data_IF_319767384734
#
_entry.id   IF_319767384734
#
_cell.length_a   1.000
_cell.length_b   1.000
_cell.length_c   1.000
_cell.angle_alpha   90.00
_cell.angle_beta   90.00
_cell.angle_gamma   90.00
#
_symmetry.space_group_name_H-M   'P 1'
#
loop_
_entity.id
_entity.type
_entity.pdbx_description
1 polymer ?
#
# COMPACT_ATOMS: atom_id res chain seq x y z
N UNK A 1 -19.07 -28.10 -12.36
CA UNK A 1 -17.82 -27.96 -12.09
C UNK A 1 -17.05 -28.58 -12.98
N UNK A 2 -16.59 -27.89 -13.87
CA UNK A 2 -16.13 -28.72 -15.31
C UNK A 2 -14.95 -29.35 -14.64
N UNK A 3 -13.92 -30.47 -15.17
CA UNK A 3 -13.13 -31.28 -15.17
C UNK A 3 -11.40 -30.18 -15.21
N UNK A 4 -11.40 -28.93 -15.99
CA UNK A 4 -10.36 -28.03 -15.98
C UNK A 4 -10.22 -27.65 -14.66
N UNK A 5 -11.40 -26.83 -13.63
CA UNK A 5 -11.44 -26.72 -12.87
C UNK A 5 -11.39 -27.59 -11.67
N UNK A 6 -11.66 -28.91 -11.89
CA UNK A 6 -11.17 -30.05 -11.00
C UNK A 6 -9.70 -29.92 -10.99
N UNK A 7 -9.12 -30.04 -11.93
CA UNK A 7 -7.77 -30.06 -12.27
C UNK A 7 -6.90 -28.36 -12.09
N UNK A 8 -6.99 -27.71 -11.54
CA UNK A 8 -6.80 -26.40 -11.44
C UNK A 8 -6.68 -26.50 -9.63
N UNK A 9 -8.06 -26.31 -9.12
CA UNK A 9 -7.85 -26.60 -7.97
C UNK A 9 -6.83 -27.73 -7.12
N UNK A 10 -6.78 -28.89 -7.59
CA UNK A 10 -5.96 -30.07 -7.12
C UNK A 10 -4.70 -29.34 -7.60
N UNK A 11 -3.91 -28.40 -8.58
CA UNK A 11 -2.95 -28.33 -8.91
C UNK A 11 -2.46 -27.44 -8.08
N UNK A 12 -3.52 -26.35 -7.30
CA UNK A 12 -3.39 -25.26 -6.14
C UNK A 12 -3.10 -26.01 -5.00
N UNK A 13 -3.77 -27.30 -4.57
CA UNK A 13 -3.64 -27.83 -3.43
C UNK A 13 -2.42 -28.65 -3.30
N UNK A 14 -2.18 -28.88 -4.66
CA UNK A 14 -0.64 -29.97 -4.60
C UNK A 14 0.68 -28.83 -4.19
N UNK A 15 0.28 -27.95 -4.50
CA UNK A 15 1.30 -26.66 -4.94
C UNK A 15 1.90 -26.03 -3.38
N UNK A 16 0.51 -25.78 -2.72
CA UNK A 16 0.66 -25.29 -1.39
C UNK A 16 0.59 -26.78 -0.45
N UNK A 17 0.53 -28.29 -0.53
CA UNK A 17 0.56 -29.08 0.55
C UNK A 17 2.38 -29.05 -0.10
N UNK A 18 2.95 -28.75 -0.97
CA UNK A 18 4.25 -29.42 -1.21
C UNK A 18 5.09 -28.16 -0.26
N UNK A 19 4.19 -26.92 -0.42
CA UNK A 19 5.12 -25.57 -0.18
C UNK A 19 5.07 -25.73 1.71
N UNK A 20 3.87 -26.23 2.26
CA UNK A 20 3.57 -26.60 3.53
C UNK A 20 4.92 -27.84 3.80
N UNK A 21 4.80 -28.73 3.12
CA UNK A 21 6.09 -29.58 3.06
C UNK A 21 7.56 -29.43 3.23
N UNK A 22 7.73 -28.24 2.51
CA UNK A 22 9.17 -27.44 2.83
C UNK A 22 9.13 -26.76 3.91
N UNK A 23 8.47 -26.72 4.53
CA UNK A 23 8.65 -25.91 6.27
C UNK A 23 9.18 -27.10 6.97
N UNK A 24 8.94 -28.32 6.81
CA UNK A 24 9.75 -29.37 7.66
C UNK A 24 11.20 -29.56 7.34
N UNK A 25 11.80 -29.36 6.18
CA UNK A 25 12.62 -29.25 5.96
C UNK A 25 14.07 -28.10 6.84
N UNK A 26 14.62 -27.99 7.93
CA UNK A 26 15.00 -27.38 8.84
C UNK A 26 15.44 -26.29 8.29
N UNK A 27 16.46 -26.64 7.54
CA UNK A 27 17.62 -25.63 6.94
C UNK A 27 16.74 -25.08 5.36
N UNK A 28 15.17 -25.37 5.03
CA UNK A 28 14.69 -24.39 4.34
C UNK A 28 14.34 -24.01 5.75
N UNK A 29 13.80 -24.10 6.45
CA UNK A 29 13.06 -23.16 7.37
C UNK A 29 14.07 -22.14 8.05
N UNK A 30 15.46 -22.68 8.47
CA UNK A 30 16.38 -21.45 8.90
C UNK A 30 16.56 -20.60 7.60
N UNK A 31 16.55 -20.69 6.44
CA UNK A 31 17.14 -19.93 5.35
C UNK A 31 15.47 -19.09 5.26
N UNK A 32 14.33 -18.83 5.68
CA UNK A 32 13.16 -18.27 5.25
C UNK A 32 12.92 -17.31 6.15
N UNK A 33 13.58 -17.86 7.91
CA UNK A 33 13.45 -17.29 9.11
C UNK A 33 14.79 -16.19 9.26
N UNK A 34 15.53 -16.42 8.34
CA UNK A 34 17.05 -15.70 8.73
C UNK A 34 17.01 -14.34 7.68
N UNK A 35 16.90 -12.91 8.68
CA UNK A 35 16.40 -11.62 7.78
C UNK A 35 17.84 -11.34 7.49
N UNK A 36 17.81 -10.77 6.40
CA UNK A 36 19.04 -9.96 5.75
C UNK A 36 18.61 -8.25 5.44
N UNK A 37 19.63 -7.41 6.01
CA UNK A 37 19.80 -6.41 5.96
C UNK A 37 21.21 -6.23 4.47
N UNK A 38 20.86 -5.09 3.22
CA UNK A 38 21.95 -4.99 2.45
C UNK A 38 22.27 -3.57 2.90
N UNK A 39 23.49 -3.15 1.88
CA UNK A 39 24.06 -1.94 1.46
C UNK A 39 24.01 -2.07 0.31
N UNK A 40 23.79 -0.74 -0.04
CA UNK A 40 23.77 -0.53 -1.75
C UNK A 40 24.77 0.66 -2.11
N UNK A 41 25.63 0.18 -2.69
CA UNK A 41 26.40 1.02 -3.22
C UNK A 41 26.45 1.81 -4.68
N UNK A 42 25.92 2.79 -4.70
CA UNK A 42 25.61 3.74 -5.93
C UNK A 42 26.66 4.88 -6.29
N UNK A 43 27.61 5.30 -7.09
CA UNK A 43 28.03 6.64 -7.80
C UNK A 43 29.44 6.56 -6.33
N UNK A 44 29.68 5.48 -5.60
CA UNK A 44 31.05 5.94 -4.59
C UNK A 44 29.68 6.20 -3.41
N UNK A 45 28.79 5.85 -3.19
CA UNK A 45 27.65 6.51 -2.27
C UNK A 45 27.33 5.11 -1.42
N UNK A 46 27.50 4.54 -0.30
CA UNK A 46 27.15 3.25 0.44
C UNK A 46 26.19 3.95 1.49
N UNK A 47 24.59 3.03 1.12
CA UNK A 47 23.79 3.25 2.48
C UNK A 47 23.10 2.09 2.87
N UNK A 48 22.83 2.06 3.74
CA UNK A 48 21.89 0.82 4.84
C UNK A 48 20.48 0.85 4.43
N UNK A 49 20.07 -0.78 4.35
CA UNK A 49 18.94 -0.69 4.54
C UNK A 49 18.31 -1.96 4.83
N UNK A 50 17.19 -2.07 5.54
CA UNK A 50 16.51 -3.31 6.13
C UNK A 50 16.26 -4.65 5.37
N UNK A 51 16.42 -4.09 3.86
CA UNK A 51 15.94 -5.56 3.13
C UNK A 51 16.81 -4.90 1.29
N UNK A 52 17.03 -5.71 0.70
CA UNK A 52 16.81 -5.73 -0.61
C UNK A 52 15.53 -4.88 -1.47
N UNK A 53 14.43 -5.23 -0.97
CA UNK A 53 13.24 -4.32 -1.48
C UNK A 53 13.30 -3.27 -0.70
N UNK A 54 14.16 -2.43 0.46
CA UNK A 54 13.88 -1.69 0.89
C UNK A 54 14.78 -0.72 0.16
N UNK A 55 16.07 -1.15 -0.24
CA UNK A 55 17.05 -0.58 -1.67
C UNK A 55 16.12 -0.50 -2.51
N UNK A 56 16.03 -1.43 -3.36
CA UNK A 56 15.23 -0.89 -4.66
C UNK A 56 14.08 -0.17 -4.42
N UNK A 57 13.44 0.16 -3.20
CA UNK A 57 12.41 1.29 -3.39
C UNK A 57 12.98 2.84 -3.06
N UNK A 58 14.70 2.78 -2.46
CA UNK A 58 15.00 3.67 -1.49
C UNK A 58 15.55 4.63 -3.17
N UNK A 59 15.90 3.78 -3.98
CA UNK A 59 16.92 4.33 -5.57
C UNK A 59 15.63 3.74 -6.42
N UNK A 60 14.77 4.06 -6.26
CA UNK A 60 13.50 3.62 -7.51
C UNK A 60 13.80 2.53 -8.47
N UNK A 61 14.17 1.95 -8.24
CA UNK A 61 14.61 0.75 -8.79
C UNK A 61 13.60 -0.36 -9.26
N UNK A 62 13.01 -1.00 -10.58
CA UNK A 62 11.65 -2.16 -10.77
C UNK A 62 11.76 -2.67 -9.61
N UNK A 63 10.91 -2.60 -8.72
CA UNK A 63 10.60 -3.40 -7.80
C UNK A 63 9.74 -4.95 -8.03
N UNK A 64 9.65 -5.14 -9.46
CA UNK A 64 8.83 -6.58 -9.65
C UNK A 64 10.06 -7.62 -9.79
N UNK A 65 11.77 -6.98 -10.36
CA UNK A 65 12.71 -7.64 -10.49
C UNK A 65 13.39 -8.21 -9.06
N UNK A 66 12.42 -7.46 -7.91
CA UNK A 66 13.44 -7.43 -6.95
C UNK A 66 13.90 -8.97 -5.90
N UNK A 67 12.79 -9.82 -6.23
CA UNK A 67 12.53 -11.38 -5.71
C UNK A 67 13.61 -12.19 -6.28
N UNK A 68 13.69 -12.59 -7.50
CA UNK A 68 15.14 -12.92 -8.32
C UNK A 68 16.46 -12.08 -8.10
N UNK A 69 16.35 -11.00 -7.90
CA UNK A 69 17.58 -10.08 -7.15
C UNK A 69 17.95 -10.41 -6.49
N UNK A 70 17.14 -10.79 -5.30
CA UNK A 70 17.25 -11.00 -3.54
C UNK A 70 17.63 -12.31 -3.85
N UNK A 71 17.21 -13.16 -4.05
CA UNK A 71 17.47 -14.81 -4.52
C UNK A 71 19.40 -14.71 -4.78
N UNK A 72 19.76 -14.13 -5.57
CA UNK A 72 20.95 -14.39 -6.05
C UNK A 72 22.16 -13.49 -5.05
N UNK A 73 21.51 -12.05 -4.80
CA UNK A 73 22.43 -11.39 -3.74
C UNK A 73 22.67 -12.25 -2.15
N UNK A 74 21.74 -12.75 -2.00
CA UNK A 74 21.30 -13.86 -0.53
C UNK A 74 22.61 -14.87 -0.97
N UNK A 75 22.56 -15.59 -2.28
CA UNK A 75 23.22 -16.80 -2.26
C UNK A 75 24.81 -15.96 -2.00
N UNK A 76 25.58 -15.18 -3.30
CA UNK A 76 26.47 -14.75 -3.53
C UNK A 76 26.93 -13.62 -2.82
N UNK A 77 26.13 -13.78 -1.89
CA UNK A 77 26.57 -12.08 -0.55
C UNK A 77 26.33 -10.63 -0.98
N UNK A 78 26.74 -10.76 -2.62
CA UNK A 78 26.31 -9.15 -3.31
C UNK A 78 25.69 -9.39 -4.75
N UNK A 79 25.15 -8.45 -5.31
CA UNK A 79 24.54 -8.66 -6.24
C UNK A 79 24.73 -7.22 -7.14
N UNK A 80 25.12 -7.16 -8.28
CA UNK A 80 25.05 -5.62 -9.36
C UNK A 80 23.61 -5.41 -10.07
N UNK A 81 23.16 -4.54 -10.11
CA UNK A 81 21.88 -4.05 -11.08
C UNK A 81 22.65 -2.94 -11.49
N UNK A 82 22.14 -3.13 -12.97
CA UNK A 82 22.27 -1.48 -13.98
C UNK A 82 20.75 -1.48 -13.81
N UNK A 83 20.81 0.02 -13.95
CA UNK A 83 19.28 0.95 -14.39
C UNK A 83 20.04 2.01 -14.53
N UNK A 84 18.86 2.67 -15.93
CA UNK A 84 19.30 3.89 -16.19
C UNK A 84 20.64 4.57 -16.24
N UNK A 85 21.68 3.27 -16.42
CA UNK A 85 23.10 3.89 -17.03
C UNK A 85 23.69 3.84 -15.44
N UNK A 86 22.90 3.52 -14.01
CA UNK A 86 23.58 3.83 -13.31
C UNK A 86 24.06 2.12 -13.04
N UNK A 87 25.06 1.96 -12.10
CA UNK A 87 25.54 0.72 -11.27
C UNK A 87 25.22 1.31 -9.96
N UNK A 88 24.16 0.06 -9.47
CA UNK A 88 23.72 -0.49 -7.85
C UNK A 88 24.85 -1.73 -7.26
N UNK A 89 25.19 -1.81 -6.38
CA UNK A 89 26.24 -2.82 -5.87
C UNK A 89 25.73 -3.15 -4.65
N UNK A 90 24.72 -3.91 -4.62
CA UNK A 90 23.99 -4.89 -3.29
C UNK A 90 24.81 -5.41 -2.62
N UNK A 91 25.33 -5.45 -1.06
CA UNK A 91 25.97 -6.60 -0.39
C UNK A 91 24.40 -6.53 0.65
N UNK A 92 24.40 -7.82 0.49
CA UNK A 92 23.38 -8.54 1.83
C UNK A 92 24.09 -9.46 2.99
N UNK A 93 24.03 -8.95 4.06
CA UNK A 93 24.51 -9.54 5.60
C UNK A 93 23.25 -10.01 6.24
N UNK A 94 23.35 -11.53 6.68
CA UNK A 94 22.64 -11.91 7.88
C UNK A 94 22.00 -10.84 9.11
N UNK A 95 21.15 -11.05 9.37
CA UNK A 95 21.02 -9.73 10.13
C UNK A 95 20.67 -10.71 11.76
N UNK A 96 22.40 -10.91 12.22
CA UNK A 96 22.76 -11.86 13.51
C UNK A 96 21.42 -11.61 14.42
N UNK A 97 20.78 -12.78 14.69
CA UNK A 97 19.99 -13.54 15.58
C UNK A 97 20.53 -13.13 16.91
N UNK A 98 20.72 -12.64 18.10
CA UNK A 98 21.22 -12.30 18.77
C UNK A 98 19.59 -11.62 19.41
N UNK A 99 19.19 -12.45 20.34
CA UNK A 99 18.34 -12.08 21.37
C UNK A 99 19.03 -10.84 22.29
N UNK A 100 18.25 -9.25 21.94
CA UNK A 100 18.53 -8.39 23.06
C UNK A 100 17.26 -7.58 23.65
N UNK A 101 17.22 -8.19 24.73
CA UNK A 101 15.94 -7.72 25.25
C UNK A 101 15.65 -6.51 25.30
N UNK A 102 14.30 -5.87 24.88
CA UNK A 102 14.22 -4.11 24.58
C UNK A 102 14.50 -3.64 26.09
N UNK A 103 15.16 -2.31 26.36
CA UNK A 103 15.94 -1.80 26.91
C UNK A 103 14.61 -1.72 28.36
N UNK A 104 14.71 -1.68 29.37
CA UNK A 104 13.68 -1.35 30.57
C UNK A 104 13.78 -0.21 30.49
N UNK A 105 13.77 0.80 30.32
CA UNK A 105 13.22 2.06 30.58
C UNK A 105 13.11 2.59 32.24
N UNK A 106 14.22 3.27 32.65
CA UNK A 106 13.63 3.26 34.00
C UNK A 106 12.65 3.89 34.42
N UNK A 107 11.90 3.34 35.70
CA UNK A 107 10.47 4.13 35.86
C UNK A 107 11.06 5.33 36.66
N UNK A 108 11.09 6.46 36.28
CA UNK A 108 10.84 7.89 36.97
C UNK A 108 9.50 8.12 36.70
N UNK A 109 8.75 8.03 38.33
CA UNK A 109 8.23 8.10 38.76
C UNK A 109 7.78 9.99 39.13
N UNK A 110 7.35 10.65 38.14
CA UNK A 110 6.34 11.61 38.62
C UNK A 110 5.01 11.84 38.31
N UNK A 111 4.08 11.60 39.30
CA UNK A 111 2.72 11.72 39.84
C UNK A 111 2.46 13.06 39.22
N UNK A 112 1.64 13.05 37.80
CA UNK A 112 0.72 14.32 37.43
C UNK A 112 -0.44 13.94 37.68
N UNK A 113 -1.17 14.11 38.74
CA UNK A 113 -2.59 13.97 39.12
C UNK A 113 -3.46 14.91 37.84
N UNK A 114 -4.06 13.98 36.82
CA UNK A 114 -4.83 14.74 36.41
C UNK A 114 -5.61 13.48 35.52
N UNK A 115 -7.02 13.88 36.26
CA UNK A 115 -8.35 13.75 35.51
C UNK A 115 -8.47 12.00 34.68
N UNK A 116 -9.49 11.44 35.34
CA UNK A 116 -10.00 10.30 34.25
C UNK A 116 -10.84 11.40 33.10
N UNK A 117 -10.24 11.68 32.10
CA UNK A 117 -10.81 12.32 30.82
C UNK A 117 -11.08 11.16 29.66
N UNK A 118 -11.80 10.41 29.24
CA UNK A 118 -12.43 9.63 28.51
C UNK A 118 -11.71 10.23 27.28
N UNK A 119 -10.98 9.74 26.57
CA UNK A 119 -10.28 10.71 25.50
C UNK A 119 -11.27 9.99 23.72
N UNK A 120 -11.70 11.29 24.03
CA UNK A 120 -12.31 11.93 22.55
C UNK A 120 -11.89 11.48 21.88
N UNK A 121 -12.37 10.11 20.98
CA UNK A 121 -11.53 9.55 19.60
C UNK A 121 -11.81 10.61 18.81
N UNK A 122 -10.51 10.91 18.17
CA UNK A 122 -10.05 11.88 17.42
C UNK A 122 -11.00 11.33 15.73
N UNK A 123 -11.60 12.43 15.51
CA UNK A 123 -12.55 12.53 14.10
C UNK A 123 -11.58 12.18 12.90
N UNK A 124 -11.86 11.79 12.09
CA UNK A 124 -11.29 11.51 10.75
C UNK A 124 -10.67 12.83 10.26
N UNK A 125 -11.58 14.03 10.34
CA UNK A 125 -11.04 15.39 10.13
C UNK A 125 -10.13 15.98 10.57
N UNK A 126 -10.37 15.67 11.91
CA UNK A 126 -8.97 16.59 12.93
C UNK A 126 -7.57 15.65 12.59
N UNK A 127 -7.32 14.56 12.15
CA UNK A 127 -6.52 13.64 12.12
C UNK A 127 -5.94 14.27 10.63
N UNK A 128 -6.65 14.54 9.74
CA UNK A 128 -6.22 15.05 8.36
C UNK A 128 -5.96 16.60 8.62
N UNK A 129 -6.54 16.93 9.53
CA UNK A 129 -5.86 18.26 9.75
C UNK A 129 -4.47 18.73 10.55
N UNK A 130 -4.34 17.70 11.25
CA UNK A 130 -3.05 17.48 11.99
C UNK A 130 -1.83 16.65 10.81
N UNK A 131 -2.25 16.45 9.76
CA UNK A 131 -1.48 15.17 9.17
C UNK A 131 -0.86 16.86 7.87
N UNK A 132 -2.54 17.48 7.25
CA UNK A 132 -2.07 18.41 6.79
C UNK A 132 -0.91 19.18 7.09
N UNK A 133 -1.58 19.93 8.63
CA UNK A 133 0.18 20.95 9.33
C UNK A 133 1.27 20.41 9.11
N UNK A 134 1.72 18.58 9.41
CA UNK A 134 3.04 18.42 9.51
C UNK A 134 3.34 18.04 7.46
N UNK A 135 2.30 17.95 6.49
CA UNK A 135 2.82 18.16 5.50
C UNK A 135 3.09 19.61 4.90
N UNK A 136 2.42 20.78 5.13
CA UNK A 136 2.74 21.96 4.99
C UNK A 136 4.18 22.67 5.51
N UNK A 137 4.35 22.17 7.44
CA UNK A 137 5.50 22.28 8.07
C UNK A 137 6.90 21.74 6.87
N UNK A 138 6.44 20.60 6.64
CA UNK A 138 7.96 20.12 5.96
C UNK A 138 7.55 20.54 4.40
N UNK A 139 6.93 20.89 3.97
CA UNK A 139 6.83 21.71 2.65
C UNK A 139 7.18 22.98 2.72
N UNK A 140 7.40 23.75 4.14
CA UNK A 140 7.64 25.46 4.34
C UNK A 140 9.74 25.05 4.74
N UNK A 141 9.76 23.89 4.56
CA UNK A 141 11.09 23.84 5.03
C UNK A 141 12.15 23.94 3.86
N UNK A 142 11.52 23.85 2.50
CA UNK A 142 12.21 24.36 1.29
C UNK A 142 13.14 22.88 1.21
N UNK A 143 13.17 21.71 1.90
CA UNK A 143 13.89 20.49 1.36
C UNK A 143 12.38 19.70 0.92
N UNK A 144 11.15 19.98 0.61
CA UNK A 144 10.53 19.20 0.42
C UNK A 144 9.24 20.00 -0.73
N UNK A 145 9.44 19.37 -1.91
CA UNK A 145 8.64 19.57 -3.25
C UNK A 145 7.14 19.20 -2.84
N UNK A 146 6.10 19.67 -3.80
CA UNK A 146 4.86 19.10 -3.09
C UNK A 146 4.38 17.54 -3.39
N UNK A 147 5.18 16.98 -3.93
CA UNK A 147 5.49 15.17 -4.23
C UNK A 147 5.94 15.10 -3.33
N UNK A 148 6.90 15.29 -2.42
CA UNK A 148 7.53 14.38 -1.29
C UNK A 148 6.24 14.83 -0.36
N UNK A 149 5.77 16.21 -0.15
CA UNK A 149 5.27 16.32 1.37
C UNK A 149 3.75 15.49 0.70
N UNK A 150 3.27 15.23 -0.11
CA UNK A 150 2.26 14.39 -0.33
C UNK A 150 2.46 12.47 0.35
N UNK A 151 3.69 12.50 -0.14
CA UNK A 151 4.41 11.34 0.21
C UNK A 151 4.16 11.10 1.62
N UNK A 152 3.82 12.06 2.46
CA UNK A 152 3.38 11.90 3.59
C UNK A 152 1.73 11.61 4.16
N UNK A 153 1.28 12.05 3.26
CA UNK A 153 0.10 11.52 2.81
C UNK A 153 -0.18 10.14 2.61
N UNK A 154 0.38 9.48 1.19
CA UNK A 154 -0.16 8.64 0.55
C UNK A 154 0.79 7.63 1.48
N UNK A 155 2.09 7.54 2.16
CA UNK A 155 2.85 6.51 2.12
C UNK A 155 3.47 6.49 3.86
N UNK A 156 2.89 7.50 4.67
CA UNK A 156 3.34 7.62 6.23
C UNK A 156 2.49 7.63 6.87
N UNK A 157 0.87 7.71 6.18
CA UNK A 157 0.07 8.31 7.35
C UNK A 157 -0.29 6.35 7.28
N UNK A 158 -1.36 6.16 8.58
CA UNK A 158 -1.24 5.16 8.75
C UNK A 158 -2.77 4.49 8.11
N UNK A 159 -2.70 3.00 7.90
CA UNK A 159 -3.67 2.62 7.33
C UNK A 159 -5.16 2.50 7.49
N UNK A 160 -5.31 2.65 8.57
CA UNK A 160 -6.53 3.28 9.77
C UNK A 160 -7.07 4.11 9.44
N UNK A 161 -6.91 5.18 9.27
CA UNK A 161 -7.15 7.05 9.01
C UNK A 161 -7.37 6.67 7.26
N UNK A 162 -6.51 6.11 6.43
CA UNK A 162 -7.14 5.95 5.20
C UNK A 162 -8.33 4.96 4.56
N UNK A 163 -8.55 3.53 5.99
CA UNK A 163 -9.69 2.75 5.75
C UNK A 163 -10.59 3.65 6.21
N UNK A 164 -10.84 4.91 7.31
CA UNK A 164 -11.95 5.47 7.68
C UNK A 164 -12.46 6.44 6.90
N UNK A 165 -11.43 7.24 5.73
CA UNK A 165 -11.35 8.19 4.85
C UNK A 165 -12.29 7.23 3.04
N UNK A 166 -11.58 6.16 2.91
CA UNK A 166 -12.06 5.55 1.87
C UNK A 166 -13.55 4.97 1.92
N UNK A 167 -14.00 5.76 0.56
CA UNK A 167 -15.39 5.53 0.85
C UNK A 167 -15.58 4.99 -0.62
N UNK A 168 -16.49 3.45 -0.78
CA UNK A 168 -17.43 3.46 -1.88
C UNK A 168 -18.18 4.14 -2.84
N UNK A 169 -18.80 4.06 -3.87
CA UNK A 169 -19.53 4.84 -4.53
C UNK A 169 -20.45 4.59 -4.78
N UNK A 170 -20.90 2.93 -4.88
CA UNK A 170 -21.75 2.17 -5.62
C UNK A 170 -21.23 1.68 -7.07
N UNK A 171 -20.35 2.22 -7.42
CA UNK A 171 -20.15 1.48 -8.79
C UNK A 171 -19.40 0.38 -8.91
N UNK A 172 -19.40 -0.49 -9.70
CA UNK A 172 -18.51 -1.57 -9.78
C UNK A 172 -18.48 -1.43 -11.43
N UNK A 173 -17.12 -2.11 -11.87
CA UNK A 173 -16.72 -2.88 -13.68
C UNK A 173 -17.99 -3.96 -13.47
N UNK A 174 -18.28 -3.73 -15.03
CA UNK A 174 -19.27 -5.12 -15.71
C UNK A 174 -18.21 -6.28 -15.30
N UNK A 175 -16.91 -6.28 -15.82
CA UNK A 175 -16.16 -7.35 -15.79
C UNK A 175 -15.92 -7.81 -14.38
N UNK A 176 -15.65 -6.74 -13.54
CA UNK A 176 -15.60 -7.37 -11.56
C UNK A 176 -16.82 -8.32 -11.14
N UNK A 177 -18.07 -7.58 -11.77
CA UNK A 177 -19.20 -8.15 -11.41
C UNK A 177 -19.36 -9.55 -11.63
N UNK A 178 -19.14 -9.77 -13.39
CA UNK A 178 -19.27 -11.29 -14.21
C UNK A 178 -18.60 -12.60 -14.11
N UNK A 179 -17.08 -11.91 -12.93
CA UNK A 179 -16.28 -12.84 -12.82
C UNK A 179 -15.66 -13.15 -11.61
N UNK A 180 -16.44 -13.84 -10.66
CA UNK A 180 -16.42 -13.76 -9.09
C UNK A 180 -14.75 -14.46 -8.64
N UNK A 181 -14.11 -15.26 -9.75
CA UNK A 181 -13.04 -14.81 -9.46
C UNK A 181 -11.55 -13.99 -10.25
N UNK A 182 -11.97 -13.18 -10.53
CA UNK A 182 -11.49 -11.99 -10.82
C UNK A 182 -10.32 -11.40 -9.62
N UNK A 183 -8.98 -10.84 -10.24
CA UNK A 183 -8.40 -10.19 -8.93
C UNK A 183 -8.88 -8.76 -8.72
N UNK A 184 -10.11 -8.82 -7.39
CA UNK A 184 -10.59 -7.08 -7.45
C UNK A 184 -9.64 -5.61 -6.95
N UNK A 185 -9.88 -4.62 -7.34
CA UNK A 185 -8.89 -3.75 -7.08
C UNK A 185 -10.16 -2.48 -6.31
N UNK A 186 -10.12 -1.97 -5.57
CA UNK A 186 -10.52 -0.82 -4.71
C UNK A 186 -9.74 0.57 -5.59
N UNK A 187 -10.28 0.94 -6.63
CA UNK A 187 -9.40 1.77 -7.85
C UNK A 187 -10.17 3.25 -7.14
N UNK A 188 -9.38 3.80 -6.99
CA UNK A 188 -8.99 5.48 -6.99
C UNK A 188 -9.05 6.43 -8.20
N UNK A 189 -10.33 6.46 -9.27
CA UNK A 189 -10.83 7.22 -9.92
C UNK A 189 -10.07 8.51 -10.02
N UNK A 190 -10.35 9.10 -8.79
CA UNK A 190 -9.72 10.43 -9.04
C UNK A 190 -8.44 10.70 -8.90
N UNK A 191 -7.48 9.74 -9.15
CA UNK A 191 -6.34 10.22 -9.04
C UNK A 191 -5.77 11.00 -8.11
N UNK A 192 -5.60 10.52 -6.94
CA UNK A 192 -5.25 10.42 -5.67
C UNK A 192 -4.09 11.45 -5.32
N UNK A 193 -3.05 10.47 -6.15
CA UNK A 193 -1.58 11.29 -6.14
C UNK A 193 -1.46 11.92 -6.21
N UNK A 194 -2.04 12.52 -8.45
CA UNK A 194 -1.93 13.77 -8.83
C UNK A 194 -2.23 14.45 -8.74
N UNK A 195 -3.58 14.75 -8.17
CA UNK A 195 -4.65 15.68 -7.92
C UNK A 195 -3.96 16.28 -6.55
N UNK A 196 -3.43 15.38 -5.92
CA UNK A 196 -3.10 16.09 -4.32
C UNK A 196 -1.48 16.35 -4.16
N UNK A 197 -0.57 16.13 -5.17
CA UNK A 197 0.59 16.96 -5.73
C UNK A 197 0.18 18.29 -6.06
N UNK A 198 -1.01 18.45 -6.85
CA UNK A 198 -1.06 20.12 -7.29
C UNK A 198 -1.61 20.63 -6.55
N UNK A 199 -2.74 19.82 -5.31
CA UNK A 199 -3.12 20.71 -4.23
C UNK A 199 -2.43 21.52 -3.07
N UNK A 200 -1.31 20.57 -3.01
CA UNK A 200 -0.29 20.97 -1.79
C UNK A 200 0.39 21.90 -2.72
N UNK A 201 1.15 22.28 -4.21
CA UNK A 201 1.75 22.62 -5.39
C UNK A 201 1.51 24.40 -5.17
N UNK A 202 -0.27 23.99 -5.22
CA UNK A 202 -1.26 25.41 -4.93
C UNK A 202 -1.03 26.22 -3.93
N UNK A 203 -1.16 25.06 -2.38
CA UNK A 203 -1.06 26.01 -1.11
C UNK A 203 -0.10 26.36 -0.44
N UNK A 204 1.16 25.46 -1.59
CA UNK A 204 2.49 25.66 -1.04
C UNK A 204 2.81 27.51 -1.96
N UNK A 205 2.09 28.06 -2.93
CA UNK A 205 1.77 29.14 -3.25
C UNK A 205 0.86 30.05 -3.12
N UNK A 206 -0.28 29.91 -2.82
CA UNK A 206 -1.18 30.63 -2.21
C UNK A 206 -1.64 31.09 -1.00
N UNK A 207 -0.83 29.93 0.26
CA UNK A 207 -0.85 29.66 1.75
C UNK A 207 -2.09 28.48 1.84
N UNK A 208 -1.43 28.08 2.75
CA UNK A 208 -2.69 26.98 3.53
C UNK A 208 -3.84 26.83 3.64
N UNK A 209 -4.88 26.33 3.17
CA UNK A 209 -5.82 25.61 3.14
C UNK A 209 -6.54 24.35 3.70
N UNK A 210 -6.99 24.34 5.11
CA UNK A 210 -6.86 22.96 5.66
C UNK A 210 -8.48 22.58 5.78
N UNK A 211 -8.96 23.06 4.83
CA UNK A 211 -11.14 23.29 4.53
C UNK A 211 -10.75 22.25 3.37
N UNK A 212 -10.22 23.39 2.26
CA UNK A 212 -10.05 22.89 0.58
C UNK A 212 -9.45 21.44 0.68
N UNK A 213 -8.01 20.98 1.64
CA UNK A 213 -7.39 19.76 2.02
C UNK A 213 -8.27 18.75 2.18
N UNK A 214 -8.74 18.54 3.33
CA UNK A 214 -9.85 17.70 4.07
C UNK A 214 -11.23 17.47 2.98
N UNK A 215 -11.50 18.78 2.21
CA UNK A 215 -12.69 18.33 0.82
C UNK A 215 -11.88 17.52 -0.12
N UNK A 216 -11.12 17.93 -0.16
CA UNK A 216 -10.36 17.42 -1.84
C UNK A 216 -9.82 15.32 -1.17
N UNK A 217 -9.27 15.94 -0.39
CA UNK A 217 -8.58 14.33 -0.23
C UNK A 217 -10.29 13.14 -0.07
N UNK A 218 -11.44 13.52 0.87
CA UNK A 218 -12.57 13.03 1.22
C UNK A 218 -13.27 12.51 -0.47
N UNK A 219 -12.88 13.20 -1.62
CA UNK A 219 -13.28 13.22 -2.72
C UNK A 219 -12.53 12.35 -3.04
N UNK A 220 -10.94 12.75 -3.79
CA UNK A 220 -10.09 11.70 -3.82
C UNK A 220 -10.39 10.19 -3.07
N UNK A 221 -11.01 9.83 -1.92
CA UNK A 221 -10.48 8.73 -1.51
C UNK A 221 -11.99 7.82 -1.75
N UNK A 222 -12.78 8.21 -2.78
CA UNK A 222 -13.67 7.46 -3.57
C UNK A 222 -13.31 6.14 -4.05
N UNK A 223 -13.62 5.07 -4.03
CA UNK A 223 -13.52 4.16 -4.96
C UNK A 223 -14.45 3.54 -5.65
N UNK A 224 -14.27 2.67 -6.89
CA UNK A 224 -14.99 1.79 -7.64
C UNK A 224 -14.24 0.49 -7.49
N UNK A 225 -15.10 -0.69 -7.39
CA UNK A 225 -14.71 -2.01 -7.83
C UNK A 225 -14.14 -2.51 -9.19
N UNK A 226 -12.96 -2.51 -9.22
CA UNK A 226 -12.98 -2.55 -10.73
C UNK A 226 -11.94 -3.77 -10.73
N UNK A 227 -11.28 -5.02 -11.66
CA UNK A 227 -10.52 -6.09 -12.11
C UNK A 227 -9.03 -5.31 -12.15
N UNK A 228 -8.18 -5.84 -11.52
CA UNK A 228 -6.58 -5.38 -11.86
C UNK A 228 -6.29 -4.90 -13.35
N UNK A 229 -6.91 -5.74 -14.18
CA UNK A 229 -6.70 -5.38 -15.39
C UNK A 229 -7.34 -4.58 -16.00
N UNK A 230 -8.30 -3.78 -15.73
CA UNK A 230 -9.17 -2.43 -15.52
C UNK A 230 -8.77 -1.67 -15.15
N UNK A 231 -7.73 -1.82 -13.53
CA UNK A 231 -7.23 -0.42 -13.21
C UNK A 231 -5.99 -0.20 -14.19
N UNK A 232 -5.01 -1.18 -14.51
CA UNK A 232 -3.85 -0.71 -15.35
C UNK A 232 -4.51 -0.10 -16.86
N UNK A 233 -5.29 -0.63 -17.39
CA UNK A 233 -6.10 0.24 -18.45
C UNK A 233 -6.60 1.83 -18.24
N UNK A 234 -7.50 1.79 -17.61
CA UNK A 234 -7.55 3.13 -16.84
C UNK A 234 -6.45 4.12 -16.38
N UNK A 235 -5.13 3.40 -15.69
CA UNK A 235 -4.10 4.48 -15.74
C UNK A 235 -3.59 4.75 -17.12
N UNK A 236 -2.94 3.48 -17.78
CA UNK A 236 -2.88 4.13 -19.19
C UNK A 236 -3.97 4.74 -19.81
N UNK A 237 -4.96 4.90 -19.89
CA UNK A 237 -6.02 6.26 -20.33
C UNK A 237 -6.23 7.32 -19.92
N UNK A 238 -5.37 7.20 -18.25
CA UNK A 238 -4.79 8.72 -17.94
C UNK A 238 -5.96 9.33 -16.86
N UNK A 239 -7.25 7.91 -16.67
CA UNK A 239 -8.24 7.46 -15.83
C UNK A 239 -9.55 7.84 -16.66
N UNK A 240 -9.58 7.87 -17.94
CA UNK A 240 -10.68 7.85 -18.72
C UNK A 240 -11.25 6.58 -18.88
N UNK A 241 -12.11 6.02 -18.40
CA UNK A 241 -13.02 4.89 -18.09
C UNK A 241 -13.62 4.56 -19.72
N UNK A 242 -14.15 4.98 -20.38
CA UNK A 242 -14.35 5.06 -21.75
C UNK A 242 -13.39 4.75 -22.80
N UNK A 243 -12.23 5.35 -22.46
CA UNK A 243 -11.05 5.51 -23.55
C UNK A 243 -10.43 3.85 -22.74
N UNK A 244 -10.54 3.30 -21.42
CA UNK A 244 -9.79 2.21 -21.12
C UNK A 244 -11.14 0.60 -21.50
N UNK A 245 -12.01 0.99 -22.23
CA UNK A 245 -13.06 0.09 -22.06
C UNK A 245 -13.64 -0.01 -20.75
N UNK A 246 -13.70 0.44 -20.02
CA UNK A 246 -14.55 0.31 -18.59
C UNK A 246 -15.55 0.64 -18.60
N UNK A 247 -16.73 -0.22 -18.43
CA UNK A 247 -17.84 -0.15 -18.46
C UNK A 247 -18.86 -0.09 -16.61
N UNK A 248 -19.00 0.74 -16.03
CA UNK A 248 -19.77 0.50 -14.62
C UNK A 248 -20.86 0.78 -14.76
N UNK A 249 -21.68 -0.59 -13.70
CA UNK A 249 -22.93 -0.96 -13.12
C UNK A 249 -23.10 -0.23 -12.09
N UNK A 250 -24.43 -0.06 -11.54
CA UNK A 250 -24.70 0.62 -10.14
C UNK A 250 -25.02 -0.34 -9.62
N UNK A 251 -24.72 -0.68 -8.31
CA UNK A 251 -24.33 -1.72 -7.11
C UNK A 251 -25.95 -2.41 -7.11
N UNK A 252 -26.57 -1.30 -7.23
CA UNK A 252 -28.25 -2.24 -6.82
C UNK A 252 -28.67 -2.33 -7.80
N UNK A 253 -28.23 -2.84 -9.24
CA UNK A 253 -28.77 -3.42 -10.11
C UNK A 253 -28.12 -4.58 -10.21
N UNK A 254 -26.85 -4.84 -9.81
CA UNK A 254 -26.37 -6.04 -9.54
C UNK A 254 -27.45 -7.01 -8.84
N UNK A 255 -27.09 -8.57 -9.20
CA UNK A 255 -27.43 -10.14 -8.74
C UNK A 255 -27.34 -9.85 -7.05
N UNK A 256 -28.39 -10.29 -6.13
CA UNK A 256 -27.58 -10.35 -4.92
C UNK A 256 -26.27 -10.93 -4.64
N UNK A 257 -26.39 -12.29 -5.40
CA UNK A 257 -24.93 -13.23 -4.96
C UNK A 257 -23.94 -12.55 -5.15
N UNK A 258 -24.05 -11.75 -6.62
CA UNK A 258 -22.51 -10.83 -6.60
C UNK A 258 -22.64 -9.97 -5.78
N UNK A 259 -23.42 -9.10 -5.55
CA UNK A 259 -23.29 -8.26 -4.31
C UNK A 259 -22.68 -8.43 -3.28
N UNK A 260 -23.29 -9.61 -2.52
CA UNK A 260 -22.79 -10.16 -1.32
C UNK A 260 -21.35 -11.05 -1.61
N UNK A 261 -20.93 -11.54 -2.62
CA UNK A 261 -19.68 -11.89 -3.09
C UNK A 261 -18.62 -10.51 -3.15
N UNK A 262 -18.90 -9.78 -4.09
CA UNK A 262 -18.47 -8.46 -3.82
C UNK A 262 -17.97 -7.73 -2.54
N UNK A 263 -19.05 -7.82 -1.75
CA UNK A 263 -19.04 -6.88 0.10
C UNK A 263 -17.75 -7.77 0.42
N UNK A 264 -18.16 -9.05 0.73
CA UNK A 264 -16.82 -9.98 1.27
C UNK A 264 -16.38 -9.73 0.89
N UNK A 265 -15.72 -9.91 -0.22
CA UNK A 265 -14.45 -9.78 -0.83
C UNK A 265 -13.55 -8.54 -0.77
N UNK A 266 -14.24 -7.57 -1.16
CA UNK A 266 -13.56 -5.62 -0.98
C UNK A 266 -14.41 -4.73 -0.36
N UNK A 267 -15.12 -4.69 0.09
CA UNK A 267 -15.85 -3.63 0.63
C UNK A 267 -16.39 -4.02 2.51
N UNK A 268 -16.47 -5.17 3.10
CA UNK A 268 -16.29 -5.51 4.39
C UNK A 268 -14.49 -5.18 4.74
N UNK A 269 -14.87 -4.29 5.75
CA UNK A 269 -13.51 -4.08 6.65
C UNK A 269 -12.09 -3.29 5.73
N UNK A 270 -13.05 -2.64 4.16
CA UNK A 270 -12.14 -2.25 3.33
C UNK A 270 -12.34 -0.82 3.24
N UNK A 271 -13.67 -0.47 3.17
CA UNK A 271 -14.26 1.30 3.11
C UNK A 271 -14.90 1.48 4.10
N UNK A 272 -15.12 3.06 4.59
CA UNK A 272 -15.95 3.53 5.74
C UNK A 272 -17.30 2.94 5.85
N UNK A 273 -17.96 3.31 4.64
CA UNK A 273 -19.75 2.96 4.48
C UNK A 273 -19.94 1.67 4.34
N UNK A 274 -18.73 1.03 4.56
CA UNK A 274 -19.21 -0.78 3.30
C UNK A 274 -20.65 -0.82 4.09
N UNK A 275 -21.14 -0.93 5.28
CA UNK A 275 -22.49 -1.06 5.87
C UNK A 275 -23.55 -0.62 5.04
N UNK A 276 -23.68 0.41 4.34
CA UNK A 276 -24.54 0.91 3.41
C UNK A 276 -25.19 0.03 2.19
N UNK A 277 -23.97 -1.00 2.14
CA UNK A 277 -23.89 -1.91 0.89
C UNK A 277 -23.85 -3.20 1.63
N UNK A 278 -24.45 -3.52 2.82
CA UNK A 278 -24.39 -5.10 3.30
C UNK A 278 -25.68 -5.87 2.57
N UNK A 279 -25.62 -6.92 2.18
CA UNK A 279 -26.30 -7.87 1.27
C UNK A 279 -26.39 -9.37 2.22
#
# INVERSE_FOLDING_TARGET
MDQDDLKKANTRRIRAAGTARTWDDENVRRKRITRHTCTVTCNGVTTEHDSVHAGFKAYGLPTGSHISFRSRAKIDGMATLEHEGLTYLFKTFPKDSNIVPTPSEPKASQQLKGGNLKGDEQTADEQLAIVYGVMMHAAGTGLFNATKARAIYSHVMASKLKMQLRTFTGKVSRAAAADPEAKLILEHFHRIQHRLTLLVADHMKSGPDVAAFIEAVRRMEQVHIVTFEENYAAHRAKGCYDAAGIELLDWVDLPEDVRRTLYNRKLKGSVSNAKQYAV
#
